data_IF_719950308910
#
_entry.id   IF_719950308910
#
_cell.length_a   1.000
_cell.length_b   1.000
_cell.length_c   1.000
_cell.angle_alpha   90.00
_cell.angle_beta   90.00
_cell.angle_gamma   90.00
#
_symmetry.space_group_name_H-M   'P 1'
#
loop_
_entity.id
_entity.type
_entity.pdbx_description
1 polymer ?
#
# COMPACT_ATOMS: atom_id res chain seq x y z
N UNK A 1 -5.64 14.92 26.72
CA UNK A 1 -6.47 13.77 25.52
C UNK A 1 -7.30 14.96 24.88
N UNK A 2 -7.18 15.02 23.83
CA UNK A 2 -8.05 16.23 23.55
C UNK A 2 -9.52 14.83 22.96
N UNK A 3 -10.16 15.45 23.73
CA UNK A 3 -11.95 15.35 23.59
C UNK A 3 -12.63 14.76 22.45
N UNK A 4 -12.81 15.74 21.51
CA UNK A 4 -12.74 15.43 20.23
C UNK A 4 -12.45 14.16 19.09
N UNK A 5 -10.89 14.50 19.45
CA UNK A 5 -10.69 13.05 18.69
C UNK A 5 -10.52 12.15 19.17
N UNK A 6 -11.04 11.73 20.70
CA UNK A 6 -11.34 10.67 21.29
C UNK A 6 -12.55 9.84 21.30
N UNK A 7 -13.52 11.18 20.96
CA UNK A 7 -14.85 11.03 20.58
C UNK A 7 -14.92 10.19 19.11
N UNK A 8 -14.27 10.90 18.21
CA UNK A 8 -14.16 10.79 16.96
C UNK A 8 -13.93 9.26 16.54
N UNK A 9 -12.61 9.05 17.44
CA UNK A 9 -12.15 7.21 17.61
C UNK A 9 -13.17 6.42 17.83
N UNK A 10 -14.12 6.83 19.01
CA UNK A 10 -15.24 5.97 19.37
C UNK A 10 -16.48 5.87 18.79
N UNK A 11 -16.91 7.01 18.13
CA UNK A 11 -17.94 6.86 17.06
C UNK A 11 -17.21 5.97 15.79
N UNK A 12 -16.12 6.15 15.21
CA UNK A 12 -15.94 5.43 14.08
C UNK A 12 -15.31 3.88 13.98
N UNK A 13 -15.22 3.54 15.15
CA UNK A 13 -15.19 2.43 15.66
C UNK A 13 -16.39 1.58 15.82
N UNK A 14 -17.57 2.25 16.26
CA UNK A 14 -19.07 1.92 16.64
C UNK A 14 -19.66 1.50 15.84
N UNK A 15 -19.32 2.63 14.68
CA UNK A 15 -20.25 2.14 13.40
C UNK A 15 -19.01 1.20 12.24
N UNK A 16 -17.63 1.02 12.64
CA UNK A 16 -16.92 -0.11 11.96
C UNK A 16 -17.73 -1.66 12.67
N UNK A 17 -18.20 -1.63 14.08
CA UNK A 17 -18.62 -2.72 14.42
C UNK A 17 -20.10 -3.26 14.12
N UNK A 18 -20.91 -2.04 13.80
CA UNK A 18 -21.68 -2.43 13.40
C UNK A 18 -21.86 -3.88 12.08
N UNK A 19 -21.12 -3.62 11.53
CA UNK A 19 -21.07 -4.17 10.34
C UNK A 19 -20.43 -6.03 10.70
N UNK A 20 -20.00 -6.31 12.07
CA UNK A 20 -19.60 -7.31 12.26
C UNK A 20 -20.58 -8.31 12.44
N UNK A 21 -20.78 -9.12 11.48
CA UNK A 21 -21.31 -10.51 11.86
C UNK A 21 -21.44 -11.52 12.57
N UNK A 22 -20.19 -11.54 13.30
CA UNK A 22 -19.49 -12.47 14.38
C UNK A 22 -18.17 -12.11 15.45
N UNK A 23 -18.35 -12.69 16.75
CA UNK A 23 -16.98 -11.94 17.49
C UNK A 23 -15.89 -11.87 17.19
N UNK A 24 -15.58 -12.82 15.90
CA UNK A 24 -13.96 -12.88 15.19
C UNK A 24 -13.94 -11.72 14.80
N UNK A 25 -15.03 -11.47 13.58
CA UNK A 25 -14.77 -10.78 12.72
C UNK A 25 -14.55 -8.70 13.89
N UNK A 26 -15.48 -8.66 14.42
CA UNK A 26 -15.68 -7.86 15.27
C UNK A 26 -14.52 -7.59 15.95
N UNK A 27 -14.00 -8.41 16.90
CA UNK A 27 -12.13 -8.63 16.99
C UNK A 27 -11.23 -8.16 16.54
N UNK A 28 -11.41 -8.73 14.53
CA UNK A 28 -10.39 -8.43 13.71
C UNK A 28 -10.92 -6.61 13.11
N UNK A 29 -11.68 -6.65 13.18
CA UNK A 29 -12.16 -4.82 12.73
C UNK A 29 -11.50 -4.07 14.02
N UNK A 30 -11.72 -4.36 15.57
CA UNK A 30 -11.72 -3.62 16.60
C UNK A 30 -10.02 -3.43 16.54
N UNK A 31 -9.29 -4.72 16.41
CA UNK A 31 -7.74 -4.48 16.14
C UNK A 31 -7.23 -3.68 15.34
N UNK A 32 -7.62 -3.88 14.14
CA UNK A 32 -7.50 -3.05 12.35
C UNK A 32 -8.03 -1.50 13.02
N UNK A 33 -8.56 -1.25 13.71
CA UNK A 33 -9.47 -0.01 13.96
C UNK A 33 -8.06 0.55 15.03
N UNK A 34 -7.99 0.27 15.85
CA UNK A 34 -7.12 0.04 16.99
C UNK A 34 -5.46 0.68 16.45
N UNK A 35 -5.19 -0.24 15.23
CA UNK A 35 -3.89 -0.03 15.23
C UNK A 35 -3.62 1.29 14.33
N UNK A 36 -4.48 0.95 13.33
CA UNK A 36 -4.89 2.47 12.55
C UNK A 36 -4.47 3.98 13.42
N UNK A 37 -5.37 4.09 14.76
CA UNK A 37 -5.39 5.08 15.55
C UNK A 37 -4.56 5.38 15.83
N UNK A 38 -3.68 3.96 16.66
CA UNK A 38 -2.26 4.26 17.19
C UNK A 38 -1.10 5.05 16.24
N UNK A 39 -1.75 4.20 15.02
CA UNK A 39 -0.64 5.14 14.18
C UNK A 39 -0.60 6.95 14.15
N UNK A 40 -2.16 6.91 14.16
CA UNK A 40 -2.79 8.76 14.21
C UNK A 40 -2.20 9.19 15.40
N UNK A 41 -2.45 8.62 16.23
CA UNK A 41 -2.04 9.37 17.44
C UNK A 41 -0.84 9.06 18.34
N UNK A 42 0.17 8.37 17.82
CA UNK A 42 1.93 8.56 17.75
C UNK A 42 2.45 9.48 17.30
N UNK A 43 1.39 10.84 17.02
CA UNK A 43 2.23 12.17 16.86
C UNK A 43 3.45 12.44 16.24
N UNK A 44 3.75 11.56 15.24
CA UNK A 44 4.85 11.80 14.18
C UNK A 44 3.62 11.69 13.48
N UNK A 45 3.52 13.45 12.96
CA UNK A 45 3.67 13.51 11.64
C UNK A 45 4.93 13.60 11.47
N UNK A 46 5.34 12.54 10.53
CA UNK A 46 6.63 12.22 9.86
C UNK A 46 6.22 12.65 8.65
N UNK A 47 6.30 13.70 8.33
CA UNK A 47 6.17 14.15 6.69
C UNK A 47 7.39 13.19 5.79
N UNK A 48 6.70 12.20 5.03
CA UNK A 48 7.80 11.06 4.72
C UNK A 48 8.98 12.04 3.57
N UNK A 49 10.17 11.32 4.16
CA UNK A 49 11.31 11.60 3.41
C UNK A 49 11.30 11.61 1.89
N UNK A 50 12.05 12.82 1.28
CA UNK A 50 11.95 12.86 0.01
C UNK A 50 12.35 11.19 -1.09
N UNK A 51 12.99 10.33 0.04
CA UNK A 51 13.18 8.98 -0.39
C UNK A 51 11.92 7.58 -0.31
N UNK A 52 11.49 8.37 1.16
CA UNK A 52 10.56 7.95 1.48
C UNK A 52 9.31 7.82 0.47
N UNK A 53 9.40 8.83 -0.16
CA UNK A 53 7.79 9.33 -1.26
C UNK A 53 8.35 8.35 -2.69
N UNK A 54 9.38 8.40 -2.83
CA UNK A 54 10.28 7.93 -3.75
C UNK A 54 9.87 6.49 -3.74
N UNK A 55 10.38 5.45 -2.67
CA UNK A 55 10.37 4.22 -2.66
C UNK A 55 8.74 4.30 -2.78
N UNK A 56 7.97 4.73 -1.69
CA UNK A 56 6.56 4.37 -1.64
C UNK A 56 6.13 4.81 -3.65
N UNK A 57 6.36 5.51 -4.38
CA UNK A 57 5.94 5.75 -5.50
C UNK A 57 6.24 4.91 -6.38
N UNK A 58 7.52 4.54 -6.35
CA UNK A 58 7.87 3.26 -7.29
C UNK A 58 6.90 2.30 -7.18
N UNK A 59 6.91 1.56 -5.83
CA UNK A 59 5.93 0.34 -5.33
C UNK A 59 4.11 0.63 -5.69
N UNK A 60 3.66 1.65 -5.84
CA UNK A 60 2.27 2.33 -6.28
C UNK A 60 2.46 2.24 -7.63
N UNK A 61 3.62 2.63 -8.30
CA UNK A 61 3.49 2.41 -9.83
C UNK A 61 4.00 0.96 -10.62
N UNK A 62 4.36 0.23 -9.97
CA UNK A 62 4.44 -1.17 -9.40
C UNK A 62 2.78 -1.79 -9.09
N UNK A 63 2.54 -1.84 -8.58
CA UNK A 63 1.43 -2.37 -8.31
C UNK A 63 0.02 -2.07 -9.44
N UNK A 64 0.48 -0.35 -10.15
CA UNK A 64 -0.29 0.03 -10.91
C UNK A 64 -0.14 -1.01 -12.14
N UNK A 65 1.21 -1.60 -12.88
CA UNK A 65 1.65 -2.07 -13.73
C UNK A 65 1.16 -4.07 -13.83
N UNK A 66 0.81 -4.02 -12.44
CA UNK A 66 0.39 -5.29 -11.82
C UNK A 66 -1.28 -5.82 -12.30
N UNK A 67 -1.82 -4.61 -11.74
CA UNK A 67 -3.23 -4.40 -12.27
C UNK A 67 -3.38 -4.22 -13.94
N UNK A 68 -2.58 -3.46 -14.65
CA UNK A 68 -2.49 -2.75 -15.69
C UNK A 68 -2.04 -4.41 -16.94
N UNK A 69 -1.61 -5.23 -16.25
CA UNK A 69 -1.42 -6.80 -17.01
C UNK A 69 -2.38 -7.87 -16.37
N UNK A 70 -3.45 -7.39 -16.17
CA UNK A 70 -4.55 -8.45 -15.89
C UNK A 70 -4.73 -9.01 -14.72
N UNK A 71 -3.91 -9.05 -13.62
CA UNK A 71 -4.21 -9.18 -12.33
C UNK A 71 -5.33 -8.73 -11.83
N UNK A 72 -6.09 -9.13 -10.66
CA UNK A 72 -6.89 -8.43 -10.15
C UNK A 72 -6.47 -7.23 -9.29
N UNK A 73 -7.08 -6.11 -9.09
CA UNK A 73 -6.63 -5.21 -8.35
C UNK A 73 -6.81 -5.94 -6.94
N UNK A 74 -7.43 -6.95 -6.17
CA UNK A 74 -7.56 -7.34 -5.09
C UNK A 74 -6.39 -7.98 -4.76
N UNK A 75 -6.16 -8.90 -5.54
CA UNK A 75 -4.53 -9.65 -5.49
C UNK A 75 -3.45 -8.99 -5.82
N UNK A 76 -3.46 -7.73 -6.61
CA UNK A 76 -2.47 -7.15 -6.50
C UNK A 76 -1.56 -6.16 -5.32
N UNK A 77 -3.13 -6.23 -4.57
CA UNK A 77 -2.97 -5.29 -3.39
C UNK A 77 -2.66 -6.05 -1.86
N UNK A 78 -2.96 -7.69 -2.04
CA UNK A 78 -3.12 -8.75 -1.01
C UNK A 78 -1.43 -9.12 -1.30
N UNK A 79 -0.69 -8.71 -2.57
CA UNK A 79 0.67 -9.13 -3.12
C UNK A 79 1.24 -8.33 -2.43
N UNK A 80 0.94 -6.88 -1.97
CA UNK A 80 1.77 -6.12 -1.71
C UNK A 80 1.85 -5.93 0.16
N UNK A 81 3.12 -6.06 0.09
CA UNK A 81 3.78 -6.49 1.80
C UNK A 81 4.60 -5.13 2.10
N UNK A 82 4.87 -4.47 1.44
CA UNK A 82 5.36 -3.10 1.79
C UNK A 82 5.10 -2.46 2.95
N UNK A 83 3.80 -2.00 3.02
CA UNK A 83 3.00 -1.88 4.24
C UNK A 83 3.35 -2.08 5.75
N UNK A 84 3.18 -3.66 5.46
CA UNK A 84 3.84 -4.11 6.79
C UNK A 84 4.97 -4.60 6.99
N UNK A 85 6.30 -3.85 6.22
CA UNK A 85 7.64 -4.14 6.41
C UNK A 85 8.04 -5.17 6.63
N UNK A 86 7.79 -6.00 5.57
CA UNK A 86 8.20 -7.12 5.09
C UNK A 86 9.33 -6.93 4.75
N UNK A 87 10.15 -8.18 4.37
CA UNK A 87 11.71 -8.06 4.09
C UNK A 87 11.75 -7.57 2.29
N UNK A 88 10.31 -8.02 1.59
CA UNK A 88 10.18 -7.76 0.32
C UNK A 88 8.91 -7.05 -0.11
N UNK A 89 9.27 -5.68 -1.10
CA UNK A 89 7.69 -5.51 -1.25
C UNK A 89 6.50 -6.24 -1.83
N UNK A 90 6.85 -7.45 -2.65
CA UNK A 90 5.65 -8.24 -3.49
C UNK A 90 6.13 -9.65 -3.12
N UNK A 91 4.64 -10.04 -2.58
CA UNK A 91 4.97 -11.90 -2.86
C UNK A 91 3.47 -12.47 -3.79
N UNK A 92 4.24 -13.19 -4.91
CA UNK A 92 3.01 -13.59 -5.49
C UNK A 92 3.21 -15.07 -5.53
N UNK A 93 2.71 -15.74 -5.16
CA UNK A 93 2.95 -17.49 -5.19
C UNK A 93 4.39 -17.44 -4.86
N UNK A 94 5.52 -18.55 -5.41
CA UNK A 94 6.75 -18.47 -5.50
C UNK A 94 7.65 -17.37 -5.83
N UNK A 95 7.28 -16.38 -5.72
CA UNK A 95 8.13 -14.93 -6.59
C UNK A 95 7.96 -13.64 -5.59
N UNK A 96 8.70 -13.27 -5.22
CA UNK A 96 9.33 -12.17 -4.63
C UNK A 96 10.05 -11.13 -5.35
N UNK A 97 9.16 -9.89 -5.05
CA UNK A 97 10.19 -8.90 -5.72
C UNK A 97 9.95 -6.97 -5.11
N UNK A 98 11.30 -7.19 -4.95
CA UNK A 98 11.94 -5.62 -4.26
C UNK A 98 11.80 -4.70 -5.24
N UNK A 99 10.96 -4.05 -4.76
CA UNK A 99 11.04 -2.14 -5.82
C UNK A 99 12.21 -1.21 -5.11
N UNK A 100 12.58 -0.62 -6.22
CA UNK A 100 13.71 -0.11 -5.60
C UNK A 100 13.98 1.46 -6.51
N UNK A 101 13.95 2.53 -6.28
CA UNK A 101 13.64 4.12 -7.03
C UNK A 101 14.91 4.59 -6.97
N UNK A 102 15.67 5.29 -8.05
CA UNK A 102 16.61 5.92 -8.40
C UNK A 102 16.44 7.40 -8.85
N UNK A 103 17.11 8.16 -8.27
CA UNK A 103 16.64 9.69 -8.60
C UNK A 103 17.38 9.28 -9.87
N UNK A 104 16.66 10.73 -10.80
CA UNK A 104 17.58 10.78 -12.18
C UNK A 104 18.87 11.77 -12.13
N UNK A 105 19.53 11.97 -10.67
CA UNK A 105 20.64 12.40 -10.90
C UNK A 105 21.68 11.30 -10.15
N UNK A 106 21.13 10.31 -9.79
CA UNK A 106 22.09 9.27 -9.08
C UNK A 106 22.78 8.72 -10.10
N UNK A 107 23.58 7.89 -9.64
CA UNK A 107 24.39 6.59 -10.23
C UNK A 107 23.64 5.21 -10.39
N UNK A 108 24.44 4.94 -11.30
CA UNK A 108 23.36 3.51 -11.92
C UNK A 108 23.75 2.48 -11.14
N UNK A 109 23.63 3.08 -9.63
CA UNK A 109 23.94 1.67 -8.42
C UNK A 109 22.76 1.51 -7.69
N UNK A 110 22.35 0.69 -7.37
CA UNK A 110 20.56 0.76 -6.13
C UNK A 110 21.75 0.06 -4.68
N UNK A 111 21.62 0.94 -3.67
CA UNK A 111 21.71 0.39 -2.26
C UNK A 111 20.89 -0.81 -2.04
N UNK A 112 21.05 -1.80 -1.79
CA UNK A 112 20.60 -2.79 -0.76
C UNK A 112 20.65 -2.45 0.76
N UNK A 113 19.51 -2.19 1.59
CA UNK A 113 19.60 -1.91 2.71
C UNK A 113 20.09 -2.73 4.11
N UNK A 114 20.05 -3.84 3.69
CA UNK A 114 19.80 -5.16 4.33
C UNK A 114 19.91 -6.55 3.75
N UNK A 115 21.23 -7.58 3.82
CA UNK A 115 20.79 -8.65 3.25
C UNK A 115 19.62 -9.82 3.23
N UNK A 116 18.76 -9.42 3.85
CA UNK A 116 17.74 -10.14 4.36
C UNK A 116 16.51 -9.07 2.71
N UNK A 117 16.80 -8.07 2.46
CA UNK A 117 16.09 -7.96 0.88
C UNK A 117 16.61 -9.37 -0.11
N UNK A 118 17.57 -9.47 0.04
CA UNK A 118 17.93 -10.68 -0.93
C UNK A 118 17.80 -11.94 -0.62
N UNK A 119 17.30 -12.10 0.69
CA UNK A 119 17.10 -13.76 0.90
C UNK A 119 15.78 -13.59 1.11
N UNK A 120 15.38 -14.99 -0.06
CA UNK A 120 14.18 -15.00 -0.11
C UNK A 120 13.81 -16.36 -0.13
N UNK A 121 12.65 -16.81 0.86
CA UNK A 121 12.09 -18.04 1.12
C UNK A 121 11.09 -18.57 -0.06
N UNK A 122 11.15 -17.82 -1.40
CA UNK A 122 10.69 -17.70 -2.90
C UNK A 122 11.40 -18.30 -3.37
N UNK A 123 11.36 -19.11 -4.56
CA UNK A 123 12.04 -19.76 -5.68
C UNK A 123 12.26 -18.70 -6.57
N UNK A 124 12.03 -17.62 -6.62
CA UNK A 124 12.29 -16.52 -7.36
C UNK A 124 12.16 -15.20 -6.80
N UNK A 125 13.52 -14.34 -6.65
CA UNK A 125 13.59 -13.28 -5.80
C UNK A 125 13.93 -12.41 -7.39
N UNK A 126 12.89 -11.03 -7.48
CA UNK A 126 13.70 -9.86 -8.85
C UNK A 126 13.14 -8.61 -8.22
N UNK A 127 14.20 -7.90 -8.16
CA UNK A 127 14.48 -6.31 -8.36
C UNK A 127 13.65 -5.67 -9.44
N UNK A 128 13.17 -4.60 -9.21
CA UNK A 128 12.60 -3.88 -9.74
C UNK A 128 13.04 -2.46 -9.57
N UNK A 129 13.92 -1.74 -10.31
CA UNK A 129 14.42 -0.60 -10.66
C UNK A 129 13.15 0.88 -11.31
N UNK A 130 13.26 1.34 -10.81
CA UNK A 130 12.40 2.58 -11.16
C UNK A 130 13.44 4.26 -11.57
N UNK A 131 13.93 4.41 -12.61
CA UNK A 131 14.01 6.05 -12.59
C UNK A 131 13.17 7.07 -12.68
N UNK A 132 12.70 7.68 -11.64
CA UNK A 132 12.50 8.91 -10.71
C UNK A 132 12.67 10.00 -10.67
N UNK A 133 12.09 10.87 -11.68
CA UNK A 133 12.88 12.72 -11.83
C UNK A 133 11.68 13.43 -10.94
N UNK A 134 11.81 14.19 -10.02
CA UNK A 134 11.24 15.19 -9.56
C UNK A 134 11.00 16.36 -10.75
N UNK A 135 9.72 16.25 -11.09
CA UNK A 135 9.47 17.32 -11.74
C UNK A 135 8.24 18.67 -11.59
N UNK A 136 8.43 20.04 -11.46
CA UNK A 136 7.92 20.63 -10.90
C UNK A 136 6.46 21.70 -11.95
N UNK A 137 6.55 21.34 -13.19
CA UNK A 137 6.01 21.99 -14.04
C UNK A 137 5.62 21.33 -15.50
N UNK A 138 5.63 19.77 -15.27
CA UNK A 138 4.99 19.65 -16.58
C UNK A 138 3.68 18.45 -16.45
N UNK A 139 2.57 18.56 -17.19
CA UNK A 139 1.06 18.45 -17.16
C UNK A 139 1.34 16.65 -17.52
N UNK A 140 2.30 16.17 -17.68
CA UNK A 140 2.84 14.96 -17.76
C UNK A 140 2.95 13.89 -16.50
N UNK A 141 3.62 14.69 -15.35
CA UNK A 141 3.83 14.46 -14.04
C UNK A 141 2.57 14.14 -13.17
N UNK A 142 2.90 13.22 -12.57
CA UNK A 142 1.64 12.39 -11.66
C UNK A 142 2.05 12.61 -9.66
N UNK A 143 1.62 12.95 -9.47
CA UNK A 143 1.92 13.12 -7.95
C UNK A 143 1.59 12.02 -6.89
N UNK A 144 2.28 11.66 -5.79
CA UNK A 144 1.77 10.72 -5.10
C UNK A 144 0.20 10.30 -4.77
N UNK A 145 -0.35 11.70 -4.41
CA UNK A 145 -1.46 11.29 -4.33
C UNK A 145 -2.46 11.16 -5.20
N UNK A 146 -2.15 11.29 -6.39
CA UNK A 146 -2.76 11.50 -7.72
C UNK A 146 -2.80 9.95 -8.38
N UNK A 147 -1.45 8.95 -8.06
CA UNK A 147 -1.11 7.82 -8.05
C UNK A 147 -2.06 6.83 -6.76
N UNK A 148 -2.47 7.17 -6.06
CA UNK A 148 -2.76 6.49 -4.91
C UNK A 148 -4.91 6.71 -5.15
N UNK A 149 -4.60 7.43 -5.47
CA UNK A 149 -6.06 7.61 -5.59
C UNK A 149 -6.53 7.21 -6.99
N UNK A 150 -5.93 7.04 -8.05
CA UNK A 150 -6.30 6.13 -9.19
C UNK A 150 -5.87 4.63 -8.82
N UNK A 151 -5.36 4.01 -7.72
CA UNK A 151 -5.38 2.86 -7.57
C UNK A 151 -6.71 2.52 -6.62
N UNK A 152 -6.96 3.71 -5.46
CA UNK A 152 -8.32 3.53 -4.82
C UNK A 152 -9.67 3.12 -5.89
N UNK A 153 -9.70 4.57 -6.95
CA UNK A 153 -10.48 4.08 -7.88
C UNK A 153 -10.51 2.32 -8.72
N UNK A 154 -9.55 1.89 -8.62
CA UNK A 154 -10.04 0.88 -9.71
C UNK A 154 -10.04 -0.47 -8.44
N UNK A 155 -9.67 -0.15 -7.36
CA UNK A 155 -10.55 -1.35 -5.92
C UNK A 155 -11.62 -0.77 -6.30
N UNK A 156 -12.49 0.08 -5.88
CA UNK A 156 -13.77 0.81 -5.83
C UNK A 156 -14.90 0.00 -6.84
N UNK A 157 -14.12 0.24 -7.98
CA UNK A 157 -14.87 -0.23 -9.07
C UNK A 157 -14.83 -1.90 -9.52
N UNK A 158 -13.51 -2.91 -8.89
CA UNK A 158 -13.36 -4.07 -8.56
C UNK A 158 -14.75 -5.07 -7.47
N UNK A 159 -14.86 -4.08 -6.45
CA UNK A 159 -15.75 -4.58 -5.30
C UNK A 159 -16.87 -4.26 -5.78
N UNK A 160 -17.02 -3.31 -6.21
CA UNK A 160 -18.61 -3.07 -7.20
C UNK A 160 -19.14 -3.93 -8.18
N UNK A 161 -17.90 -4.28 -9.34
CA UNK A 161 -18.34 -5.81 -9.80
C UNK A 161 -18.46 -7.07 -8.67
N UNK A 162 -17.90 -7.29 -8.50
CA UNK A 162 -17.85 -8.87 -7.34
C UNK A 162 -19.86 -8.41 -6.75
N UNK A 163 -19.77 -7.17 -5.86
CA UNK A 163 -21.16 -7.12 -5.55
C UNK A 163 -22.43 -7.25 -6.43
N UNK A 164 -22.31 -6.97 -7.69
CA UNK A 164 -22.99 -6.96 -8.64
C UNK A 164 -23.35 -8.51 -9.33
N UNK A 165 -21.99 -9.22 -9.15
CA UNK A 165 -21.75 -11.03 -9.38
C UNK A 165 -22.74 -11.81 -8.54
N UNK A 166 -22.40 -11.17 -7.28
CA UNK A 166 -23.12 -12.04 -6.48
C UNK A 166 -24.67 -11.82 -6.03
N UNK A 167 -25.11 -10.60 -6.74
CA UNK A 167 -26.74 -10.33 -6.58
C UNK A 167 -27.03 -11.36 -7.23
N UNK A 168 -26.99 -11.65 -7.92
CA UNK A 168 -27.37 -12.93 -9.72
C UNK A 168 -27.44 -14.05 -9.66
N UNK A 169 -26.94 -14.47 -8.40
CA UNK A 169 -27.12 -16.08 -8.07
C UNK A 169 -28.63 -16.07 -6.57
#
# INVERSE_FOLDING_TARGET
VDRDLFEGLCRTLASALERATDSASALAISLAHIRRWKTFLSGRGQHLTIEEVRGLFAEIVFLTELIDREMSSIAAVEAWLGPERSHQDFIFGNTAVEVKSLSGSERNSVRISSEDQLESLNDALFLRIYRLSALSDVTTACSLNEIVAAVLSRLDEALLQIGRASCRE
#
